data_IF_846694925656
#
_entry.id   IF_846694925656
#
_cell.length_a   1.000
_cell.length_b   1.000
_cell.length_c   1.000
_cell.angle_alpha   90.00
_cell.angle_beta   90.00
_cell.angle_gamma   90.00
#
_symmetry.space_group_name_H-M   'P 1'
#
loop_
_entity.id
_entity.type
_entity.pdbx_description
1 polymer ?
#
# COMPACT_ATOMS: atom_id res chain seq x y z
N UNK A 1 19.34 -6.91 33.60
CA UNK A 1 19.03 -6.21 32.12
C UNK A 1 19.34 -5.02 32.46
N UNK A 2 20.59 -4.68 31.75
CA UNK A 2 20.86 -2.96 32.43
C UNK A 2 20.05 -2.15 31.07
N UNK A 3 19.47 -1.19 31.71
CA UNK A 3 18.45 -0.09 31.09
C UNK A 3 19.30 0.27 30.32
N UNK A 4 19.19 0.53 28.59
CA UNK A 4 20.43 1.18 27.89
C UNK A 4 20.17 2.66 27.92
N UNK A 5 21.45 3.19 28.64
CA UNK A 5 21.44 4.94 29.00
C UNK A 5 20.83 5.42 27.42
N UNK A 6 19.90 5.61 28.03
CA UNK A 6 19.17 6.81 26.27
C UNK A 6 20.19 7.56 26.26
N UNK A 7 20.43 8.00 24.93
CA UNK A 7 21.78 9.11 24.16
C UNK A 7 20.94 10.54 24.74
N UNK A 8 21.25 11.41 25.20
CA UNK A 8 20.99 12.79 25.10
C UNK A 8 20.27 13.04 23.78
N UNK A 9 21.27 12.66 22.63
CA UNK A 9 20.82 13.04 21.30
C UNK A 9 20.47 12.24 20.25
N UNK A 10 19.74 11.08 21.02
CA UNK A 10 18.69 10.51 20.35
C UNK A 10 18.03 10.90 19.73
N UNK A 11 17.33 10.71 18.68
CA UNK A 11 15.94 11.26 17.59
C UNK A 11 15.05 9.81 17.70
N UNK A 12 15.42 9.08 18.24
CA UNK A 12 14.55 7.93 18.11
C UNK A 12 13.21 8.08 18.96
N UNK A 13 13.11 8.44 19.51
CA UNK A 13 11.50 8.63 20.52
C UNK A 13 10.52 9.52 19.15
N UNK A 14 11.69 10.93 19.26
CA UNK A 14 11.13 11.83 18.27
C UNK A 14 10.33 11.28 17.32
N UNK A 15 11.14 10.93 16.53
CA UNK A 15 11.15 10.27 14.91
C UNK A 15 10.34 9.28 14.93
N UNK A 16 10.02 8.23 16.04
CA UNK A 16 9.24 7.14 16.22
C UNK A 16 7.57 8.16 16.71
N UNK A 17 7.46 9.44 17.30
CA UNK A 17 6.26 10.14 17.47
C UNK A 17 5.87 10.68 16.14
N UNK A 18 6.48 10.83 15.37
CA UNK A 18 6.17 11.52 14.18
C UNK A 18 5.91 10.63 12.83
N UNK A 19 6.55 9.59 12.73
CA UNK A 19 5.94 7.86 11.92
C UNK A 19 4.55 7.68 12.71
N UNK A 20 4.24 7.32 14.17
CA UNK A 20 3.20 7.47 14.87
C UNK A 20 2.12 7.82 14.32
N UNK A 21 2.11 9.21 13.67
CA UNK A 21 0.63 10.46 13.76
C UNK A 21 0.18 9.59 12.10
N UNK A 22 0.68 9.51 11.36
CA UNK A 22 0.29 9.15 10.02
C UNK A 22 -0.17 7.91 9.84
N UNK A 23 0.44 6.77 11.05
CA UNK A 23 0.17 5.66 10.88
C UNK A 23 -1.22 5.42 11.35
N UNK A 24 -1.62 5.95 12.54
CA UNK A 24 -2.50 6.09 13.44
C UNK A 24 -3.93 6.54 12.70
N UNK A 25 -3.48 8.06 11.81
CA UNK A 25 -4.22 8.41 11.27
C UNK A 25 -5.08 7.61 10.41
N UNK A 26 -4.18 6.69 9.36
CA UNK A 26 -4.78 5.93 8.44
C UNK A 26 -5.93 4.72 9.30
N UNK A 27 -5.34 4.19 10.59
CA UNK A 27 -6.48 3.13 11.19
C UNK A 27 -7.87 4.06 11.71
N UNK A 28 -7.48 5.55 11.94
CA UNK A 28 -8.44 5.85 12.09
C UNK A 28 -9.77 6.39 11.12
N UNK A 29 -9.36 6.84 9.84
CA UNK A 29 -10.06 6.72 8.44
C UNK A 29 -10.40 5.57 8.18
N UNK A 30 -10.38 4.30 8.23
CA UNK A 30 -10.33 3.04 8.29
C UNK A 30 -11.95 2.81 9.47
N UNK A 31 -12.08 3.79 10.52
CA UNK A 31 -12.64 3.37 11.35
C UNK A 31 -14.12 4.43 11.86
N UNK A 32 -13.90 5.68 11.34
CA UNK A 32 -14.83 6.73 11.01
C UNK A 32 -15.56 6.61 9.70
N UNK A 33 -16.79 7.64 9.89
CA UNK A 33 -17.09 7.72 8.71
C UNK A 33 -15.99 7.75 7.47
N UNK A 34 -16.71 7.61 6.09
CA UNK A 34 -15.43 7.89 5.17
C UNK A 34 -15.65 9.57 4.27
N UNK A 35 -16.72 10.26 4.96
CA UNK A 35 -16.65 11.61 5.01
C UNK A 35 -16.16 12.40 5.88
N UNK A 36 -15.29 11.72 6.99
CA UNK A 36 -14.51 12.45 7.69
C UNK A 36 -12.96 12.57 7.17
N UNK A 37 -12.63 13.93 6.65
CA UNK A 37 -11.27 14.58 6.68
C UNK A 37 -10.30 14.52 7.65
N UNK A 38 -8.73 14.10 7.15
CA UNK A 38 -7.93 14.20 7.99
C UNK A 38 -6.55 15.70 7.99
N UNK A 39 -6.28 16.22 8.82
CA UNK A 39 -5.10 16.53 8.23
C UNK A 39 -3.84 16.52 8.88
N UNK A 40 -2.72 16.44 8.68
CA UNK A 40 -1.27 16.66 9.27
C UNK A 40 -0.56 17.61 9.42
N UNK A 41 -0.28 17.93 11.08
CA UNK A 41 0.25 19.10 11.61
C UNK A 41 -0.51 20.29 11.11
N UNK A 42 -1.08 20.31 11.03
CA UNK A 42 -2.17 21.73 10.48
C UNK A 42 -2.49 22.89 12.02
N UNK A 43 -3.47 22.06 12.66
CA UNK A 43 -4.01 22.80 14.21
C UNK A 43 -3.13 22.43 15.10
N UNK A 44 -3.20 20.91 15.24
CA UNK A 44 -1.97 20.01 16.16
C UNK A 44 -1.47 19.05 15.41
N UNK A 45 -0.96 17.79 15.74
CA UNK A 45 -0.50 16.87 15.08
C UNK A 45 -1.50 16.07 14.64
N UNK A 46 -2.68 15.88 14.47
CA UNK A 46 -4.25 15.64 13.55
C UNK A 46 -5.38 16.45 14.14
N UNK A 47 -5.67 16.54 12.35
CA UNK A 47 -7.03 17.42 12.60
C UNK A 47 -8.07 16.74 12.03
N UNK A 48 -9.03 16.08 12.55
CA UNK A 48 -10.23 15.67 11.67
C UNK A 48 -11.17 16.46 12.01
N UNK A 49 -12.12 16.66 10.22
CA UNK A 49 -12.94 17.51 9.73
C UNK A 49 -14.55 15.96 8.95
N UNK A 50 -15.70 15.86 9.95
CA UNK A 50 -16.35 15.30 9.89
C UNK A 50 -17.33 15.71 8.75
N UNK A 51 -18.19 14.93 7.80
CA UNK A 51 -19.00 15.77 7.14
C UNK A 51 -19.57 16.90 7.57
N UNK A 52 -20.38 16.86 8.55
CA UNK A 52 -21.36 18.22 9.41
C UNK A 52 -20.30 19.36 9.82
N UNK A 53 -19.12 19.13 9.32
CA UNK A 53 -18.16 20.15 9.42
C UNK A 53 -17.62 20.33 10.50
N UNK A 54 -17.83 19.38 12.07
CA UNK A 54 -17.48 19.24 13.56
C UNK A 54 -15.84 19.01 13.12
N UNK A 55 -15.20 20.18 13.82
CA UNK A 55 -13.51 19.79 14.05
C UNK A 55 -13.57 19.39 14.77
N UNK A 56 -12.38 18.85 14.96
CA UNK A 56 -11.53 18.14 15.88
C UNK A 56 -10.08 18.14 16.21
N UNK A 57 -9.14 18.53 17.02
CA UNK A 57 -8.13 18.35 16.95
C UNK A 57 -7.40 17.56 18.42
N UNK A 58 -6.61 16.82 17.36
CA UNK A 58 -6.06 15.44 18.21
C UNK A 58 -4.48 15.34 18.55
N UNK A 59 -4.01 15.42 19.47
CA UNK A 59 -2.50 15.48 20.01
C UNK A 59 -2.22 13.82 20.19
N UNK A 60 -1.07 13.35 19.92
CA UNK A 60 -0.88 11.98 19.96
C UNK A 60 0.63 11.62 20.77
N UNK A 61 0.33 10.91 21.63
CA UNK A 61 1.60 10.82 22.93
C UNK A 61 1.92 9.01 22.62
N UNK A 62 2.83 9.06 22.06
CA UNK A 62 3.23 7.54 22.38
C UNK A 62 4.86 7.56 23.33
N UNK A 63 4.43 6.51 23.93
CA UNK A 63 4.88 6.60 25.60
C UNK A 63 5.60 5.49 25.90
N UNK A 64 6.63 4.88 26.17
CA UNK A 64 7.06 3.92 27.00
C UNK A 64 5.93 2.70 27.53
N UNK A 65 6.39 1.77 27.84
CA UNK A 65 5.54 0.70 28.41
C UNK A 65 5.40 0.92 29.85
N UNK A 66 4.08 1.45 30.95
CA UNK A 66 4.85 1.05 32.16
C UNK A 66 4.29 2.79 32.56
N UNK A 67 4.46 3.81 31.51
CA UNK A 67 4.11 4.81 31.97
C UNK A 67 2.16 5.41 31.93
N UNK A 68 2.26 6.65 32.94
CA UNK A 68 0.78 6.31 33.69
C UNK A 68 0.70 7.82 33.53
N UNK A 69 -0.77 8.47 32.39
CA UNK A 69 -1.31 9.55 33.03
C UNK A 69 -1.66 9.89 33.74
N UNK A 70 -1.56 11.01 34.46
CA UNK A 70 -1.92 11.60 35.73
C UNK A 70 -1.94 13.17 35.88
N UNK A 71 -2.88 13.65 36.62
CA UNK A 71 -2.95 15.10 36.93
C UNK A 71 -2.11 15.81 36.34
N UNK A 72 -1.01 15.68 36.54
CA UNK A 72 -0.07 16.73 36.29
C UNK A 72 0.94 16.30 35.31
N UNK A 73 0.18 15.40 34.16
CA UNK A 73 1.42 14.88 33.52
C UNK A 73 1.43 16.08 32.25
N UNK A 74 2.95 16.13 32.37
CA UNK A 74 3.46 17.41 31.02
C UNK A 74 2.38 17.31 29.94
N UNK A 75 2.96 15.92 29.48
CA UNK A 75 2.54 15.62 28.21
C UNK A 75 0.56 16.53 27.86
N UNK A 76 -0.09 16.12 29.14
CA UNK A 76 -1.37 16.64 28.59
C UNK A 76 -1.35 17.90 28.83
N UNK A 77 -1.02 18.62 29.76
CA UNK A 77 -1.32 20.04 30.02
C UNK A 77 -0.23 20.92 28.31
N UNK A 78 0.78 20.34 27.94
CA UNK A 78 1.42 20.92 27.09
C UNK A 78 0.29 20.89 25.91
N UNK A 79 -0.79 19.73 25.70
CA UNK A 79 -1.94 19.55 24.22
C UNK A 79 -2.51 20.33 24.96
N UNK A 80 -3.45 20.88 26.39
CA UNK A 80 -3.92 21.71 26.71
C UNK A 80 -3.35 22.99 26.22
N UNK A 81 -2.25 22.92 26.85
CA UNK A 81 -1.56 24.70 26.26
C UNK A 81 -2.21 25.07 24.82
N UNK A 82 -2.14 24.02 23.50
CA UNK A 82 -2.11 24.19 22.50
C UNK A 82 -3.59 24.65 22.19
N UNK A 83 -4.55 23.69 22.72
CA UNK A 83 -5.99 23.90 22.33
C UNK A 83 -6.80 25.05 22.92
N UNK A 84 -6.01 24.97 24.41
CA UNK A 84 -6.44 26.74 24.75
C UNK A 84 -6.08 27.90 23.78
N UNK A 85 -5.29 28.27 23.24
CA UNK A 85 -4.55 28.80 22.30
C UNK A 85 -6.24 28.63 21.00
N UNK A 86 -6.06 27.91 20.40
CA UNK A 86 -7.19 27.19 19.59
C UNK A 86 -8.50 27.68 19.85
N UNK A 87 -8.65 27.25 20.75
CA UNK A 87 -10.41 27.77 21.62
C UNK A 87 -9.99 28.93 21.97
N UNK A 88 -9.57 29.99 22.45
CA UNK A 88 -9.56 31.18 22.01
C UNK A 88 -9.90 32.11 20.89
N UNK A 89 -9.01 31.45 19.68
CA UNK A 89 -8.82 31.96 18.70
C UNK A 89 -10.19 31.59 18.10
N UNK A 90 -10.91 30.53 18.01
CA UNK A 90 -12.07 30.05 16.92
C UNK A 90 -13.04 30.32 18.00
N UNK A 91 -13.59 31.18 18.53
CA UNK A 91 -14.57 32.05 19.20
C UNK A 91 -14.73 31.47 20.90
N UNK A 92 -14.22 30.63 21.01
CA UNK A 92 -14.59 29.91 22.45
C UNK A 92 -15.46 29.04 22.63
N UNK A 93 -16.62 29.12 23.58
CA UNK A 93 -17.95 28.92 23.79
C UNK A 93 -18.63 28.70 22.37
N UNK A 94 -18.74 29.15 21.25
CA UNK A 94 -19.35 29.51 20.20
C UNK A 94 -18.59 28.43 19.39
N UNK A 95 -17.36 28.11 19.09
CA UNK A 95 -16.57 26.83 18.51
C UNK A 95 -17.43 25.64 18.59
N UNK A 96 -17.10 24.90 17.06
CA UNK A 96 -17.49 23.62 17.60
C UNK A 96 -16.26 22.63 17.48
N UNK A 97 -15.06 23.29 17.90
CA UNK A 97 -13.70 22.47 18.43
C UNK A 97 -14.02 21.37 19.63
N UNK A 98 -13.40 20.09 19.06
CA UNK A 98 -13.54 18.91 20.38
C UNK A 98 -11.93 18.90 19.93
N UNK A 99 -11.62 18.17 21.60
CA UNK A 99 -10.00 18.24 21.88
C UNK A 99 -9.65 16.80 22.00
N UNK A 100 -8.88 16.29 21.44
CA UNK A 100 -8.42 14.26 21.66
C UNK A 100 -7.00 14.44 22.18
N UNK A 101 -6.73 13.83 23.18
CA UNK A 101 -5.56 13.03 23.27
C UNK A 101 -5.15 11.78 23.27
N UNK A 102 -4.98 11.47 21.81
CA UNK A 102 -4.47 9.88 21.64
C UNK A 102 -3.06 9.48 22.41
N UNK A 103 -3.07 8.40 23.45
CA UNK A 103 -1.75 8.00 24.35
C UNK A 103 -2.19 6.38 24.39
N UNK A 104 -1.20 6.17 24.22
CA UNK A 104 -0.55 4.85 24.18
C UNK A 104 -0.32 4.13 25.56
N UNK A 105 -0.28 5.20 26.86
CA UNK A 105 -0.61 5.26 28.28
C UNK A 105 -1.88 4.64 28.78
N UNK A 106 -2.53 4.69 29.98
CA UNK A 106 -3.60 4.41 30.44
C UNK A 106 -3.72 5.78 31.57
N UNK A 107 -4.76 5.95 31.87
CA UNK A 107 -4.79 7.08 32.67
C UNK A 107 -4.94 6.39 34.46
N UNK A 108 -4.24 7.02 34.73
CA UNK A 108 -4.12 6.88 36.96
C UNK A 108 -5.85 6.72 37.22
N UNK A 109 -6.14 5.22 37.99
CA UNK A 109 -7.62 5.41 38.26
C UNK A 109 -7.62 6.80 39.67
N UNK A 110 -7.02 7.32 40.36
CA UNK A 110 -7.02 8.08 41.16
C UNK A 110 -6.82 9.84 40.14
N UNK A 111 -6.93 9.61 38.98
CA UNK A 111 -6.06 10.73 38.51
C UNK A 111 -8.03 11.69 38.32
N UNK A 112 -8.33 12.64 38.04
CA UNK A 112 -9.40 13.35 37.36
C UNK A 112 -9.33 12.88 35.64
N UNK A 113 -8.35 12.84 35.26
CA UNK A 113 -8.60 12.56 33.86
C UNK A 113 -8.98 11.51 33.90
N UNK A 114 -9.39 10.60 34.68
CA UNK A 114 -9.96 9.99 34.39
C UNK A 114 -11.79 9.94 33.58
N UNK A 115 -12.38 11.71 34.29
CA UNK A 115 -13.11 11.74 33.76
C UNK A 115 -13.21 11.99 32.12
N UNK A 116 -12.17 12.22 31.98
CA UNK A 116 -12.21 12.41 30.28
C UNK A 116 -11.94 11.32 29.42
N UNK A 117 -12.10 10.38 29.91
CA UNK A 117 -12.21 8.70 29.49
C UNK A 117 -13.78 8.63 28.66
N UNK A 118 -14.02 8.14 27.23
CA UNK A 118 -15.02 7.75 26.60
C UNK A 118 -16.12 7.16 27.61
N UNK A 119 -15.95 5.77 28.84
CA UNK A 119 -16.50 5.10 29.52
C UNK A 119 -17.09 5.70 30.53
N UNK A 120 -16.98 7.34 31.00
CA UNK A 120 -17.04 8.28 32.11
C UNK A 120 -17.81 9.42 31.82
N UNK A 121 -19.53 8.74 31.16
CA UNK A 121 -19.77 10.06 31.38
C UNK A 121 -20.06 11.13 32.32
N UNK A 122 -19.78 12.42 32.16
CA UNK A 122 -19.76 13.32 32.96
C UNK A 122 -20.93 12.99 34.35
N UNK A 123 -21.17 12.93 35.32
CA UNK A 123 -21.83 12.66 36.23
C UNK A 123 -22.47 13.72 36.66
N UNK A 124 -23.58 14.23 36.00
CA UNK A 124 -24.52 15.11 36.45
C UNK A 124 -25.16 15.02 37.43
N UNK A 125 -24.52 15.81 38.45
CA UNK A 125 -25.42 16.08 39.86
C UNK A 125 -24.81 16.33 41.24
N UNK A 126 -23.36 15.01 41.31
CA UNK A 126 -22.89 15.34 42.91
C UNK A 126 -21.91 15.30 43.03
N UNK A 127 -20.78 15.66 41.90
CA UNK A 127 -19.25 15.74 41.99
C UNK A 127 -19.00 16.94 41.79
N UNK A 128 -17.77 17.11 41.91
CA UNK A 128 -17.08 18.39 42.09
C UNK A 128 -16.71 18.70 40.71
N UNK A 129 -17.19 20.17 39.71
CA UNK A 129 -16.92 20.54 38.25
C UNK A 129 -15.32 20.01 37.85
N UNK A 130 -15.43 19.99 36.47
CA UNK A 130 -14.39 19.74 36.07
C UNK A 130 -12.97 21.13 35.95
N UNK A 131 -13.77 22.16 36.21
CA UNK A 131 -13.14 23.50 36.64
C UNK A 131 -12.50 23.48 38.02
N UNK A 132 -13.03 22.95 38.65
CA UNK A 132 -12.73 22.80 40.53
C UNK A 132 -11.55 21.70 40.21
N UNK A 133 -11.44 20.09 39.93
CA UNK A 133 -10.82 19.38 39.84
C UNK A 133 -9.49 19.84 38.97
N UNK A 134 -9.76 20.69 38.21
CA UNK A 134 -8.24 21.25 37.11
C UNK A 134 -7.90 21.89 37.98
N UNK A 135 -8.41 23.15 38.47
CA UNK A 135 -8.04 24.03 39.57
C UNK A 135 -7.03 23.57 41.06
N UNK A 136 -8.17 22.62 41.53
CA UNK A 136 -7.05 21.43 42.49
C UNK A 136 -5.94 21.27 41.69
N UNK A 137 -5.73 20.25 41.52
CA UNK A 137 -4.90 19.82 40.37
C UNK A 137 -4.19 20.75 40.13
N UNK A 138 -4.12 22.09 39.40
CA UNK A 138 -3.39 23.54 39.18
C UNK A 138 -2.24 23.80 40.16
N UNK A 139 -2.86 23.69 41.52
CA UNK A 139 -2.86 24.49 42.56
C UNK A 139 -1.24 23.52 43.35
N UNK A 140 -1.37 22.22 43.69
CA UNK A 140 -0.41 21.73 43.38
C UNK A 140 1.06 21.13 42.69
N UNK A 141 0.65 22.03 41.54
CA UNK A 141 1.72 21.72 40.27
C UNK A 141 3.10 22.70 41.06
N UNK A 142 4.08 22.10 40.84
CA UNK A 142 5.32 23.02 41.15
C UNK A 142 6.02 23.41 39.72
N UNK A 143 5.62 22.89 38.47
CA UNK A 143 6.42 22.82 37.18
C UNK A 143 5.83 24.54 36.82
N UNK A 144 7.54 25.14 36.60
CA UNK A 144 7.09 26.29 35.75
C UNK A 144 6.03 26.47 34.00
N UNK A 145 6.08 25.21 33.63
CA UNK A 145 5.42 25.06 32.54
C UNK A 145 4.57 25.27 32.55
N UNK A 146 3.54 23.88 33.68
CA UNK A 146 2.41 24.24 34.15
C UNK A 146 1.62 25.74 34.54
N UNK A 147 2.56 26.05 35.46
CA UNK A 147 2.39 27.19 35.71
C UNK A 147 1.80 28.28 34.92
N UNK A 148 2.33 28.34 33.56
CA UNK A 148 2.34 29.26 32.42
C UNK A 148 1.29 29.28 31.93
N UNK A 149 0.63 27.82 31.96
CA UNK A 149 -0.59 27.06 30.76
C UNK A 149 -2.04 27.49 31.84
N UNK A 150 -1.53 27.36 33.72
CA UNK A 150 -2.25 27.79 34.04
C UNK A 150 -2.98 29.05 34.33
N UNK A 151 -2.19 30.14 34.42
CA UNK A 151 -2.16 31.39 33.68
C UNK A 151 -3.02 31.88 32.61
N UNK A 152 -2.43 30.81 30.97
CA UNK A 152 -3.89 31.32 30.36
C UNK A 152 -5.17 30.43 30.22
N UNK A 153 -4.84 29.68 31.23
CA UNK A 153 -6.23 28.92 31.54
C UNK A 153 -7.03 29.84 31.98
N UNK A 154 -6.79 30.84 33.84
CA UNK A 154 -7.17 31.50 34.66
C UNK A 154 -7.77 32.62 33.91
N UNK A 155 -7.48 33.28 32.72
CA UNK A 155 -8.23 34.09 32.26
C UNK A 155 -9.18 33.85 31.57
N UNK A 156 -9.79 32.28 31.20
CA UNK A 156 -10.92 32.12 30.84
C UNK A 156 -11.76 31.94 32.29
N UNK A 157 -12.74 32.88 32.27
CA UNK A 157 -14.33 32.31 33.54
C UNK A 157 -14.62 31.09 33.62
N UNK A 158 -15.28 30.71 34.82
CA UNK A 158 -15.29 29.14 35.07
C UNK A 158 -16.41 28.88 34.48
N UNK A 159 -17.19 29.41 33.53
CA UNK A 159 -18.32 28.79 32.90
C UNK A 159 -17.32 28.27 31.58
N UNK A 160 -16.64 29.29 30.96
CA UNK A 160 -15.34 29.41 29.64
C UNK A 160 -14.93 27.92 29.92
N UNK A 161 -14.18 28.06 30.92
CA UNK A 161 -13.11 26.95 31.75
C UNK A 161 -13.99 25.20 31.41
N UNK A 162 -15.17 25.50 32.15
CA UNK A 162 -15.92 24.41 31.93
C UNK A 162 -16.54 23.62 30.75
N UNK A 163 -16.88 24.69 29.65
CA UNK A 163 -17.21 24.64 28.33
C UNK A 163 -15.82 23.58 27.38
N UNK A 164 -14.33 24.39 27.97
CA UNK A 164 -13.31 24.20 27.06
C UNK A 164 -13.18 22.72 27.67
N UNK A 165 -13.31 22.31 29.10
CA UNK A 165 -12.70 20.95 29.64
C UNK A 165 -13.59 19.80 28.94
N UNK A 166 -15.11 20.30 28.68
CA UNK A 166 -16.23 18.88 28.54
C UNK A 166 -16.20 18.57 27.04
N UNK A 167 -15.20 19.85 26.17
CA UNK A 167 -14.81 19.14 24.69
C UNK A 167 -13.48 18.12 24.89
N UNK A 168 -13.06 17.85 25.75
CA UNK A 168 -11.40 16.54 25.67
C UNK A 168 -12.29 15.74 26.01
N UNK A 169 -11.71 14.96 25.21
CA UNK A 169 -11.64 13.38 25.21
C UNK A 169 -10.14 12.45 25.22
N UNK A 170 -9.78 11.90 26.12
CA UNK A 170 -8.78 10.62 26.36
C UNK A 170 -8.67 9.38 25.72
N UNK A 171 -7.97 8.94 24.57
CA UNK A 171 -8.14 7.60 23.94
C UNK A 171 -7.18 7.39 24.58
N UNK A 172 -6.72 6.71 25.59
CA UNK A 172 -6.07 5.82 26.32
C UNK A 172 -6.09 4.77 25.96
N UNK A 173 -4.84 4.13 26.07
CA UNK A 173 -4.72 2.37 25.55
C UNK A 173 -4.37 2.39 23.93
N UNK A 174 -4.32 3.70 23.05
CA UNK A 174 -4.03 3.33 21.79
C UNK A 174 -3.38 2.68 21.38
N UNK A 175 -3.53 1.97 20.31
CA UNK A 175 -2.86 1.14 19.56
C UNK A 175 -0.43 1.60 19.75
N UNK A 176 -0.03 0.90 19.82
CA UNK A 176 1.05 1.31 19.53
C UNK A 176 1.43 0.95 17.98
N UNK A 177 2.79 2.11 17.61
CA UNK A 177 2.72 1.71 16.43
C UNK A 177 3.42 0.83 15.63
N UNK A 178 3.96 -0.21 16.28
CA UNK A 178 4.06 -2.03 15.84
C UNK A 178 3.03 -2.77 15.72
N UNK A 179 1.64 -2.32 15.89
CA UNK A 179 0.33 -3.44 16.21
C UNK A 179 -0.86 -3.10 15.43
N UNK A 180 -0.47 -1.32 14.63
CA UNK A 180 -1.40 -1.02 13.85
C UNK A 180 -1.49 -2.00 12.53
N UNK A 181 -0.13 -2.38 11.97
CA UNK A 181 -0.23 -2.64 10.56
C UNK A 181 -1.47 -4.18 10.67
N UNK A 182 -0.91 -4.87 11.71
CA UNK A 182 -1.72 -6.06 12.16
C UNK A 182 -2.98 -5.68 12.58
N UNK A 183 -3.75 -4.88 12.96
CA UNK A 183 -5.02 -4.48 13.56
C UNK A 183 -5.63 -4.01 12.01
N UNK A 184 -4.82 -3.15 11.09
CA UNK A 184 -5.53 -2.83 9.48
C UNK A 184 -5.82 -3.70 9.45
N UNK A 185 -5.02 -4.97 8.81
CA UNK A 185 -5.07 -5.97 8.19
C UNK A 185 -6.51 -6.92 9.03
N UNK A 186 -6.11 -7.39 9.94
CA UNK A 186 -6.81 -8.39 10.98
C UNK A 186 -8.25 -7.59 10.92
N UNK A 187 -8.33 -6.60 10.72
CA UNK A 187 -9.72 -5.97 11.78
C UNK A 187 -10.20 -4.98 10.32
N UNK A 188 -9.81 -4.57 9.31
CA UNK A 188 -10.52 -3.48 8.23
C UNK A 188 -10.18 -4.17 7.10
N UNK A 189 -9.44 -5.44 6.42
CA UNK A 189 -9.11 -5.76 5.20
C UNK A 189 -9.72 -7.14 5.18
N UNK A 190 -10.91 -7.41 6.46
CA UNK A 190 -11.48 -8.95 5.66
C UNK A 190 -11.99 -9.58 4.80
N UNK A 191 -12.04 -8.58 4.00
CA UNK A 191 -13.05 -9.02 2.42
C UNK A 191 -12.15 -9.24 1.67
N UNK A 192 -10.38 -9.20 2.04
CA UNK A 192 -9.05 -9.66 0.86
C UNK A 192 -9.22 -11.00 1.82
N UNK A 193 -8.55 -12.00 0.94
CA UNK A 193 -8.23 -12.97 0.99
C UNK A 193 -6.93 -12.47 2.36
N UNK A 194 -6.56 -14.00 3.16
CA UNK A 194 -5.58 -13.62 4.26
C UNK A 194 -4.08 -13.51 3.98
N UNK A 195 -3.73 -14.43 2.74
CA UNK A 195 -2.87 -14.51 1.84
C UNK A 195 -2.29 -13.67 0.96
N UNK A 196 -3.18 -12.63 0.78
CA UNK A 196 -3.25 -11.29 0.41
C UNK A 196 -3.29 -9.99 1.13
N UNK A 197 -3.59 -9.98 2.33
CA UNK A 197 -3.56 -8.69 3.39
C UNK A 197 -1.98 -8.05 3.52
N UNK A 198 -1.40 -8.96 3.48
CA UNK A 198 -0.13 -8.11 3.39
C UNK A 198 0.78 -7.16 2.62
N UNK A 199 0.57 -7.85 1.36
CA UNK A 199 1.25 -7.10 -0.26
C UNK A 199 0.06 -5.82 -0.34
N UNK A 200 -1.21 -6.27 0.05
CA UNK A 200 -2.35 -4.88 -0.56
C UNK A 200 -2.33 -3.92 0.70
N UNK A 201 -1.72 -4.58 2.12
CA UNK A 201 -1.50 -3.15 2.94
C UNK A 201 0.21 -2.37 3.19
N UNK A 202 1.17 -3.10 2.06
CA UNK A 202 2.14 -2.68 1.81
C UNK A 202 2.20 -1.52 0.85
N UNK A 203 1.26 -1.37 -0.09
CA UNK A 203 0.85 -0.84 -1.38
C UNK A 203 0.01 0.11 -0.56
N UNK A 204 -1.25 0.05 0.45
CA UNK A 204 -1.67 0.84 0.64
C UNK A 204 -0.92 2.08 1.73
N UNK A 205 -0.06 1.55 2.39
CA UNK A 205 1.32 2.21 2.69
C UNK A 205 1.65 3.53 2.16
N UNK A 206 2.34 2.30 1.30
CA UNK A 206 3.41 3.24 0.05
C UNK A 206 2.52 4.65 -0.57
N UNK A 207 1.31 3.84 -0.53
CA UNK A 207 0.24 5.11 -1.09
C UNK A 207 0.11 6.51 -0.18
N UNK A 208 -0.70 5.57 1.22
CA UNK A 208 -0.78 7.13 2.13
C UNK A 208 0.35 7.58 2.61
N UNK A 209 1.66 7.16 2.48
CA UNK A 209 2.97 8.04 3.19
C UNK A 209 3.40 8.68 1.93
N UNK A 210 2.89 8.59 0.75
CA UNK A 210 3.26 9.94 -0.66
C UNK A 210 2.23 10.42 -0.51
N UNK A 211 0.74 10.35 -0.20
CA UNK A 211 -0.20 11.36 0.13
C UNK A 211 -0.22 12.48 1.52
N UNK A 212 0.60 11.82 2.83
CA UNK A 212 1.01 12.27 3.38
C UNK A 212 2.09 13.19 3.34
N UNK A 213 3.13 12.95 2.42
CA UNK A 213 4.03 13.74 2.57
C UNK A 213 3.86 14.74 1.16
N UNK A 214 2.88 14.99 0.58
CA UNK A 214 2.22 15.58 -0.32
C UNK A 214 1.51 16.76 0.78
N UNK A 215 0.91 16.32 1.49
CA UNK A 215 -0.09 17.84 2.37
C UNK A 215 1.21 17.99 3.24
N UNK A 216 2.12 17.95 3.97
CA UNK A 216 3.62 18.23 5.01
C UNK A 216 3.97 19.38 3.76
N UNK A 217 4.15 18.62 2.71
CA UNK A 217 4.83 19.76 1.41
C UNK A 217 4.05 21.25 1.17
N UNK A 218 2.83 20.85 1.58
CA UNK A 218 1.69 21.88 0.72
C UNK A 218 1.75 21.66 -0.22
N UNK A 219 2.38 20.59 -1.22
CA UNK A 219 1.45 19.79 -3.01
C UNK A 219 0.44 19.86 -3.03
N UNK A 220 -0.50 19.68 -1.47
CA UNK A 220 -1.77 18.85 -1.03
C UNK A 220 -2.19 19.61 -0.42
N UNK A 221 -3.47 20.71 -0.47
CA UNK A 221 -3.74 21.62 0.46
C UNK A 221 -5.25 21.09 1.24
N UNK A 222 -6.14 20.22 0.62
CA UNK A 222 -7.24 19.17 1.07
C UNK A 222 -6.91 18.68 2.04
N UNK A 223 -7.90 18.13 2.45
CA UNK A 223 -7.69 17.41 3.56
C UNK A 223 -7.67 15.54 3.09
N UNK A 224 -7.11 14.65 3.89
CA UNK A 224 -7.39 13.36 3.14
C UNK A 224 -8.70 12.48 3.69
N UNK A 225 -9.15 12.48 2.49
CA UNK A 225 -10.62 11.82 2.93
C UNK A 225 -10.79 10.17 3.56
N UNK A 226 -11.49 9.15 4.26
CA UNK A 226 -11.81 8.39 4.47
C UNK A 226 -12.05 7.55 3.03
N UNK A 227 -12.95 8.34 2.13
CA UNK A 227 -13.13 7.41 1.14
C UNK A 227 -12.23 7.49 -0.39
N UNK A 228 -11.21 7.90 0.19
CA UNK A 228 -9.93 8.27 -0.51
C UNK A 228 -9.29 6.63 -0.10
N UNK A 229 -8.92 6.30 0.91
CA UNK A 229 -8.28 5.31 1.16
C UNK A 229 -9.16 4.10 1.57
N UNK A 230 -10.84 3.99 1.52
CA UNK A 230 -11.58 2.64 0.78
C UNK A 230 -11.24 2.47 -0.69
N UNK A 231 -11.71 3.86 -1.51
CA UNK A 231 -11.01 3.39 -3.45
C UNK A 231 -9.92 3.27 -3.51
N UNK A 232 -8.51 3.34 -2.34
CA UNK A 232 -7.17 3.17 -3.00
C UNK A 232 -7.25 1.36 -2.45
N UNK A 233 -8.04 1.37 -1.24
CA UNK A 233 -7.80 0.16 -0.96
C UNK A 233 -8.73 -1.09 -1.32
N UNK A 234 -9.76 -0.65 -1.96
CA UNK A 234 -10.36 -1.48 -2.99
C UNK A 234 -9.71 -1.81 -4.17
N UNK A 235 -9.43 -0.72 -4.85
CA UNK A 235 -8.55 -0.88 -6.39
C UNK A 235 -6.65 -1.69 -5.68
N UNK A 236 -6.63 -1.84 -4.94
CA UNK A 236 -5.48 -3.01 -4.80
C UNK A 236 -6.06 -3.86 -4.30
N UNK A 237 -6.96 -4.19 -3.72
CA UNK A 237 -7.70 -5.41 -3.56
C UNK A 237 -8.40 -6.17 -4.60
N UNK A 238 -8.68 -5.49 -5.85
CA UNK A 238 -9.33 -5.70 -7.42
C UNK A 238 -8.15 -6.64 -8.06
N UNK A 239 -6.49 -6.30 -7.73
CA UNK A 239 -5.48 -6.74 -8.25
C UNK A 239 -5.42 -7.98 -7.99
N UNK A 240 -5.73 -8.65 -6.80
CA UNK A 240 -5.30 -9.84 -6.15
C UNK A 240 -6.74 -11.13 -5.96
N UNK A 241 -7.82 -10.57 -6.78
CA UNK A 241 -8.84 -11.37 -7.09
C UNK A 241 -8.49 -12.65 -7.87
N UNK A 242 -9.39 -13.89 -7.38
CA UNK A 242 -8.98 -14.87 -8.27
C UNK A 242 -9.40 -15.12 -9.91
N UNK A 243 -9.91 -14.34 -10.45
CA UNK A 243 -9.41 -13.94 -12.01
C UNK A 243 -8.33 -12.89 -12.78
N UNK A 244 -7.77 -12.30 -11.61
CA UNK A 244 -6.77 -11.12 -11.92
C UNK A 244 -5.15 -11.64 -11.35
N UNK A 245 -4.13 -10.89 -11.78
CA UNK A 245 -3.01 -10.63 -10.83
C UNK A 245 -1.99 -9.31 -11.05
N UNK A 246 -1.57 -9.20 -10.03
CA UNK A 246 -0.99 -7.74 -10.15
C UNK A 246 0.12 -7.53 -11.44
N UNK A 247 -0.23 -6.29 -12.20
CA UNK A 247 0.90 -5.97 -13.04
C UNK A 247 1.94 -5.09 -12.60
N UNK A 248 3.11 -5.38 -12.59
CA UNK A 248 4.36 -4.84 -12.15
C UNK A 248 5.24 -4.30 -13.14
N UNK A 249 5.41 -5.50 -13.94
CA UNK A 249 6.78 -4.97 -14.97
C UNK A 249 6.27 -3.91 -16.09
N UNK A 250 4.94 -3.51 -16.12
CA UNK A 250 4.87 -2.56 -17.51
C UNK A 250 5.40 -1.32 -17.94
N UNK A 251 6.17 -1.37 -18.68
CA UNK A 251 7.01 -0.08 -19.69
C UNK A 251 8.80 -0.59 -18.92
N UNK A 252 8.92 -1.74 -18.32
CA UNK A 252 10.23 -1.78 -17.66
C UNK A 252 11.28 -2.59 -18.78
N UNK A 253 12.36 -2.06 -18.61
CA UNK A 253 13.38 -2.69 -19.58
C UNK A 253 14.34 -3.38 -18.92
N UNK A 254 15.21 -4.31 -19.19
CA UNK A 254 16.42 -5.09 -18.68
C UNK A 254 17.56 -3.93 -18.78
N UNK A 255 18.38 -3.64 -17.62
CA UNK A 255 19.77 -2.67 -17.25
C UNK A 255 20.43 -3.08 -18.46
N UNK A 256 20.88 -4.24 -18.78
CA UNK A 256 21.44 -4.80 -20.10
C UNK A 256 21.01 -4.25 -22.04
N UNK A 257 21.90 -3.67 -22.46
CA UNK A 257 21.23 -3.48 -24.09
C UNK A 257 21.02 -4.51 -24.70
N UNK A 258 19.98 -4.54 -25.47
CA UNK A 258 19.56 -5.67 -26.35
C UNK A 258 19.98 -5.57 -27.53
N UNK A 259 21.01 -6.99 -27.72
CA UNK A 259 21.55 -7.20 -28.76
C UNK A 259 20.70 -8.25 -29.35
N UNK A 260 20.25 -8.16 -30.63
CA UNK A 260 19.29 -8.94 -31.44
C UNK A 260 20.00 -9.83 -32.05
N UNK A 261 21.54 -9.20 -32.32
CA UNK A 261 22.03 -10.52 -33.40
C UNK A 261 22.93 -11.44 -32.53
N UNK A 262 23.08 -11.38 -31.26
CA UNK A 262 24.06 -12.16 -30.56
C UNK A 262 23.30 -12.62 -29.18
N UNK A 263 21.97 -12.90 -29.03
CA UNK A 263 21.29 -13.03 -28.08
C UNK A 263 20.97 -14.64 -28.54
N UNK A 264 21.55 -15.30 -27.71
CA UNK A 264 21.61 -16.59 -27.42
C UNK A 264 20.43 -17.82 -26.94
N UNK A 265 19.49 -16.76 -26.53
CA UNK A 265 18.11 -17.60 -26.07
C UNK A 265 17.38 -17.88 -27.43
N UNK A 266 17.10 -19.12 -26.82
CA UNK A 266 16.34 -20.14 -28.77
C UNK A 266 15.39 -19.65 -28.90
N UNK A 267 14.42 -19.00 -28.47
CA UNK A 267 13.34 -18.41 -28.85
C UNK A 267 13.95 -17.25 -29.87
N UNK A 268 15.11 -16.50 -29.79
CA UNK A 268 15.58 -15.35 -30.34
C UNK A 268 16.19 -15.82 -31.88
N UNK A 269 17.21 -17.74 -31.74
CA UNK A 269 17.72 -17.70 -32.83
C UNK A 269 16.34 -18.45 -33.62
N UNK A 270 15.49 -18.72 -33.07
CA UNK A 270 14.33 -19.69 -34.06
C UNK A 270 13.39 -18.22 -35.07
N UNK A 271 13.75 -16.95 -33.90
CA UNK A 271 13.24 -16.03 -34.98
C UNK A 271 14.01 -15.52 -35.96
N UNK A 272 15.45 -15.83 -35.63
CA UNK A 272 16.45 -15.07 -36.99
C UNK A 272 16.01 -16.02 -38.12
N UNK A 273 16.19 -17.45 -37.49
CA UNK A 273 15.96 -18.10 -38.74
C UNK A 273 14.91 -18.06 -39.63
N UNK A 274 13.71 -17.71 -38.86
CA UNK A 274 12.32 -17.52 -39.93
C UNK A 274 12.89 -15.99 -40.87
N UNK A 275 13.32 -15.08 -40.18
CA UNK A 275 14.08 -13.51 -40.68
C UNK A 275 12.87 -12.75 -40.17
N UNK A 276 12.82 -12.94 -39.07
CA UNK A 276 11.90 -11.37 -38.40
C UNK A 276 13.41 -10.68 -38.19
N UNK A 277 12.45 -9.22 -38.24
CA UNK A 277 13.57 -7.89 -38.01
C UNK A 277 13.84 -7.63 -36.90
N UNK A 278 15.28 -7.49 -36.65
CA UNK A 278 15.83 -7.14 -35.64
C UNK A 278 14.91 -6.55 -34.70
N UNK A 279 14.54 -5.20 -34.90
CA UNK A 279 13.19 -4.46 -34.51
C UNK A 279 11.97 -5.24 -33.73
N UNK A 280 11.11 -6.22 -34.37
CA UNK A 280 10.15 -6.99 -33.94
C UNK A 280 11.02 -7.96 -33.01
N UNK A 281 12.02 -8.42 -33.36
CA UNK A 281 13.03 -9.35 -32.38
C UNK A 281 13.23 -8.85 -30.84
N UNK A 282 13.96 -7.74 -31.11
CA UNK A 282 13.70 -5.96 -29.63
C UNK A 282 12.73 -6.61 -28.93
N UNK A 283 11.51 -6.35 -29.59
CA UNK A 283 10.23 -6.56 -29.01
C UNK A 283 9.93 -7.41 -28.63
N UNK A 284 10.04 -8.90 -28.95
CA UNK A 284 9.89 -10.03 -28.29
C UNK A 284 10.37 -10.50 -27.47
N UNK A 285 12.19 -9.95 -26.92
CA UNK A 285 12.71 -9.74 -25.82
C UNK A 285 12.48 -9.28 -24.73
N UNK A 286 11.81 -8.06 -25.24
CA UNK A 286 10.98 -7.02 -24.22
C UNK A 286 10.13 -8.06 -23.49
N UNK A 287 8.92 -8.71 -24.44
CA UNK A 287 7.86 -8.81 -24.05
C UNK A 287 8.43 -10.42 -23.34
N UNK A 288 9.16 -11.48 -23.45
CA UNK A 288 9.64 -12.14 -23.04
C UNK A 288 10.58 -11.71 -21.41
N UNK A 289 10.94 -10.79 -21.09
CA UNK A 289 11.71 -9.97 -20.08
C UNK A 289 10.62 -9.97 -18.97
N UNK A 290 9.79 -9.00 -19.71
CA UNK A 290 8.56 -8.89 -18.72
C UNK A 290 7.65 -10.15 -18.57
N UNK A 291 7.28 -11.00 -19.27
CA UNK A 291 6.11 -11.67 -18.68
C UNK A 291 7.58 -12.50 -17.46
N UNK A 292 8.39 -12.78 -18.06
CA UNK A 292 9.57 -14.04 -17.42
C UNK A 292 9.36 -12.71 -15.94
N UNK A 293 9.69 -12.07 -15.82
CA UNK A 293 10.01 -11.25 -14.56
C UNK A 293 8.32 -10.70 -13.60
N UNK A 294 7.65 -10.74 -14.28
CA UNK A 294 6.03 -10.90 -14.06
C UNK A 294 5.26 -12.17 -13.57
N UNK A 295 5.69 -13.19 -13.82
CA UNK A 295 5.74 -14.81 -13.39
C UNK A 295 6.29 -14.62 -12.22
N UNK A 296 7.88 -14.12 -12.52
CA UNK A 296 8.71 -14.75 -11.17
C UNK A 296 8.17 -14.25 -9.77
N UNK A 297 7.83 -12.52 -10.21
CA UNK A 297 7.18 -11.51 -9.23
C UNK A 297 5.78 -12.29 -8.38
N UNK A 298 4.37 -12.67 -9.46
CA UNK A 298 3.57 -13.86 -8.73
C UNK A 298 4.12 -14.76 -8.24
N UNK A 299 5.01 -15.56 -8.47
CA UNK A 299 5.32 -17.11 -7.70
C UNK A 299 5.66 -16.43 -6.67
N UNK A 300 7.15 -15.44 -6.23
CA UNK A 300 7.30 -15.09 -5.15
C UNK A 300 6.54 -14.63 -3.86
N UNK A 301 5.50 -13.90 -4.33
CA UNK A 301 4.46 -13.80 -3.67
C UNK A 301 3.43 -14.59 -3.60
N UNK A 302 3.64 -15.57 -4.10
CA UNK A 302 2.63 -16.98 -3.77
C UNK A 302 1.15 -16.55 -4.40
N UNK A 303 1.28 -15.93 -5.17
CA UNK A 303 -0.13 -15.26 -5.94
C UNK A 303 -0.67 -16.32 -7.15
N UNK A 304 0.03 -17.44 -7.54
CA UNK A 304 -0.27 -18.46 -8.27
C UNK A 304 -0.76 -19.75 -7.56
N UNK A 305 -1.98 -20.56 -8.05
CA UNK A 305 -2.00 -21.50 -7.75
C UNK A 305 -1.90 -22.70 -8.03
N UNK A 306 -0.98 -24.04 -7.41
CA UNK A 306 -0.13 -25.21 -7.92
C UNK A 306 -0.70 -25.81 -9.00
N UNK A 307 0.05 -25.46 -10.31
CA UNK A 307 -0.22 -26.41 -11.02
C UNK A 307 -0.58 -25.01 -12.47
N UNK A 308 -1.55 -23.81 -11.86
CA UNK A 308 -1.90 -23.05 -12.65
C UNK A 308 -1.16 -22.58 -13.81
N UNK A 309 0.02 -22.07 -13.51
CA UNK A 309 1.09 -21.85 -14.40
C UNK A 309 1.18 -23.17 -15.94
N UNK A 310 1.38 -24.56 -15.54
CA UNK A 310 1.41 -25.13 -16.05
C UNK A 310 0.24 -25.71 -17.24
N UNK A 311 -1.14 -25.80 -16.21
CA UNK A 311 -2.53 -25.46 -17.25
C UNK A 311 -2.33 -24.38 -18.24
N UNK A 312 -1.79 -23.48 -18.17
CA UNK A 312 -2.15 -21.81 -18.78
C UNK A 312 -0.94 -22.01 -19.72
N UNK A 313 0.33 -22.90 -19.65
CA UNK A 313 0.92 -23.03 -20.79
C UNK A 313 0.63 -24.42 -21.34
N UNK A 314 -0.23 -25.26 -21.09
CA UNK A 314 -0.52 -27.09 -21.75
C UNK A 314 -1.60 -25.94 -23.29
N UNK A 315 -2.22 -25.09 -22.43
CA UNK A 315 -3.75 -24.16 -23.07
C UNK A 315 -2.81 -23.93 -24.34
N UNK A 316 -1.82 -22.46 -24.13
CA UNK A 316 -1.03 -21.69 -24.97
C UNK A 316 -0.03 -22.86 -26.49
N UNK A 317 0.28 -23.94 -25.70
CA UNK A 317 1.04 -25.52 -26.80
C UNK A 317 0.02 -25.71 -27.67
N UNK A 318 -1.51 -26.37 -26.80
CA UNK A 318 -2.07 -27.09 -27.75
C UNK A 318 -2.70 -25.53 -28.78
N UNK A 319 -3.40 -24.57 -28.49
CA UNK A 319 -3.62 -23.93 -29.36
C UNK A 319 -2.52 -23.47 -30.46
N UNK A 320 -1.43 -23.27 -30.16
CA UNK A 320 -0.34 -23.16 -31.05
C UNK A 320 -0.19 -23.97 -31.91
N UNK A 321 -0.16 -25.30 -31.42
CA UNK A 321 -0.26 -26.73 -32.12
C UNK A 321 -1.39 -27.04 -33.11
N UNK A 322 -2.40 -26.53 -32.97
CA UNK A 322 -3.84 -26.51 -33.80
C UNK A 322 -3.42 -25.40 -35.38
N UNK A 323 -2.91 -24.48 -35.09
CA UNK A 323 -2.64 -22.82 -35.70
C UNK A 323 -1.09 -23.38 -36.52
N UNK A 324 -0.18 -24.74 -35.75
CA UNK A 324 0.66 -24.64 -36.79
C UNK A 324 0.74 -25.62 -37.86
N UNK A 325 -0.60 -26.85 -37.24
CA UNK A 325 -1.12 -27.65 -38.48
C UNK A 325 -1.88 -27.10 -38.92
N UNK A 326 -2.65 -26.28 -39.30
CA UNK A 326 -3.73 -25.18 -40.29
C UNK A 326 -2.10 -24.68 -41.25
N UNK A 327 -1.33 -23.96 -40.64
CA UNK A 327 -0.35 -23.39 -41.69
C UNK A 327 0.80 -24.66 -42.23
N UNK A 328 0.95 -25.62 -41.56
CA UNK A 328 2.28 -26.46 -42.06
C UNK A 328 1.24 -27.30 -43.17
N UNK A 329 0.32 -27.72 -42.71
CA UNK A 329 -0.42 -28.54 -44.27
C UNK A 329 -0.61 -28.40 -45.32
N UNK A 330 -0.31 -27.07 -45.54
CA UNK A 330 0.25 -26.56 -47.08
C UNK A 330 1.55 -26.87 -47.69
N UNK A 331 2.09 -27.45 -46.88
CA UNK A 331 3.55 -27.19 -47.08
C UNK A 331 3.75 -28.95 -47.87
N UNK A 332 4.68 -29.24 -48.68
CA UNK A 332 4.97 -29.91 -49.59
C UNK A 332 6.46 -30.21 -48.85
N UNK A 333 6.88 -31.93 -48.34
CA UNK A 333 8.30 -32.46 -48.29
C UNK A 333 9.36 -31.51 -48.54
N UNK A 334 9.25 -31.22 -49.89
CA UNK A 334 10.33 -30.64 -51.10
C UNK A 334 9.72 -28.93 -50.87
N UNK A 335 9.26 -28.56 -50.21
CA UNK A 335 9.09 -27.23 -50.21
C UNK A 335 10.48 -26.27 -50.29
N UNK A 336 10.75 -25.25 -50.98
CA UNK A 336 11.65 -24.39 -50.72
C UNK A 336 11.84 -23.64 -49.47
N UNK A 337 13.32 -23.11 -48.98
CA UNK A 337 13.24 -22.49 -47.42
C UNK A 337 12.69 -21.49 -47.13
N UNK A 338 12.42 -20.38 -48.50
CA UNK A 338 11.36 -19.11 -48.48
C UNK A 338 10.41 -19.24 -47.91
N UNK A 339 9.79 -20.90 -48.40
CA UNK A 339 8.67 -20.95 -48.45
C UNK A 339 7.64 -21.50 -46.91
N UNK A 340 9.20 -22.24 -45.95
CA UNK A 340 9.19 -22.61 -44.78
C UNK A 340 9.24 -21.94 -43.71
N UNK A 341 10.06 -20.41 -44.05
CA UNK A 341 10.05 -19.13 -43.70
C UNK A 341 8.86 -18.22 -43.66
N UNK A 342 8.46 -18.59 -44.66
CA UNK A 342 6.97 -17.39 -44.82
C UNK A 342 5.86 -18.47 -43.77
N UNK A 343 5.98 -19.41 -43.81
CA UNK A 343 4.83 -20.85 -42.64
C UNK A 343 4.94 -20.42 -41.80
N UNK A 344 6.79 -19.68 -41.38
CA UNK A 344 6.73 -19.84 -39.78
C UNK A 344 6.69 -18.37 -39.36
N UNK A 345 6.43 -16.87 -40.31
CA UNK A 345 6.35 -16.18 -40.09
C UNK A 345 4.88 -15.93 -40.27
N UNK A 346 4.23 -16.11 -40.48
CA UNK A 346 2.66 -16.44 -40.37
C UNK A 346 2.36 -17.06 -39.18
N UNK A 347 2.81 -18.18 -38.52
CA UNK A 347 2.70 -18.73 -37.10
C UNK A 347 2.91 -17.34 -36.27
N UNK A 348 4.06 -17.25 -36.12
CA UNK A 348 4.56 -15.94 -35.56
C UNK A 348 3.98 -14.98 -35.20
N UNK A 349 3.40 -14.51 -36.87
CA UNK A 349 2.08 -13.22 -36.98
C UNK A 349 0.92 -13.33 -35.79
N UNK A 350 0.33 -14.73 -36.39
CA UNK A 350 -0.83 -14.79 -35.18
C UNK A 350 -0.67 -15.32 -34.06
N UNK A 351 0.58 -15.53 -33.34
CA UNK A 351 1.14 -15.30 -31.84
C UNK A 351 1.35 -13.81 -31.62
N UNK A 352 1.72 -13.22 -31.95
CA UNK A 352 1.72 -11.48 -32.02
C UNK A 352 0.33 -10.82 -31.72
N UNK A 353 -0.42 -11.08 -32.72
CA UNK A 353 -1.31 -10.34 -33.24
C UNK A 353 -2.87 -10.84 -33.03
N UNK A 354 -2.99 -12.16 -33.11
CA UNK A 354 -4.20 -12.70 -32.88
C UNK A 354 -4.75 -13.10 -31.61
N UNK A 355 -3.71 -13.58 -30.80
CA UNK A 355 -3.37 -14.73 -29.56
C UNK A 355 -4.25 -13.42 -28.50
N UNK A 356 -3.86 -12.32 -28.43
CA UNK A 356 -4.53 -10.97 -27.42
C UNK A 356 -5.92 -11.02 -27.56
N UNK A 357 -6.43 -11.28 -28.78
CA UNK A 357 -8.30 -11.36 -29.24
C UNK A 357 -9.01 -12.62 -28.41
N UNK A 358 -8.44 -13.64 -27.87
CA UNK A 358 -8.36 -14.62 -27.22
C UNK A 358 -8.47 -15.13 -26.00
N UNK A 359 -9.26 -14.36 -25.08
CA UNK A 359 -9.83 -14.42 -23.63
C UNK A 359 -9.28 -15.60 -23.31
N UNK A 360 -9.80 -16.52 -23.52
CA UNK A 360 -9.18 -18.15 -23.04
C UNK A 360 -8.02 -18.45 -22.75
N UNK A 361 -6.95 -17.51 -24.03
CA UNK A 361 -5.50 -17.60 -23.76
C UNK A 361 -5.01 -16.70 -22.54
N UNK A 362 -5.68 -16.35 -21.87
CA UNK A 362 -5.27 -15.89 -20.79
C UNK A 362 -4.59 -16.02 -19.73
N UNK A 363 -3.93 -16.28 -18.73
CA UNK A 363 -3.98 -16.72 -17.25
C UNK A 363 -4.98 -16.74 -16.87
N UNK A 364 -5.60 -15.77 -16.21
CA UNK A 364 -6.58 -15.26 -15.86
C UNK A 364 -7.24 -13.90 -16.75
N UNK A 365 -8.57 -13.99 -16.89
CA UNK A 365 -9.56 -13.38 -17.48
C UNK A 365 -9.24 -11.49 -17.01
N UNK A 366 -8.45 -11.38 -16.38
CA UNK A 366 -8.32 -9.68 -15.92
C UNK A 366 -6.92 -9.56 -16.26
N UNK A 367 -5.96 -10.38 -16.48
CA UNK A 367 -4.63 -10.46 -17.02
C UNK A 367 -4.53 -9.69 -18.70
N UNK A 368 -4.47 -8.19 -18.79
CA UNK A 368 -5.35 -8.12 -20.27
C UNK A 368 -3.39 -7.75 -20.61
N UNK A 369 -2.88 -7.64 -20.18
CA UNK A 369 -1.73 -6.97 -20.54
C UNK A 369 -0.29 -7.74 -21.82
N UNK A 370 -0.45 -7.51 -22.87
CA UNK A 370 -0.32 -8.03 -24.03
C UNK A 370 1.41 -9.21 -23.91
N UNK A 371 2.22 -8.22 -23.25
CA UNK A 371 3.79 -8.92 -23.15
C UNK A 371 3.47 -10.26 -22.25
N UNK A 372 2.11 -10.63 -21.23
CA UNK A 372 2.36 -11.19 -20.37
C UNK A 372 2.05 -13.12 -21.75
N UNK A 373 0.94 -12.87 -22.35
CA UNK A 373 0.38 -13.73 -23.33
C UNK A 373 1.70 -13.73 -24.67
N UNK A 374 2.37 -12.60 -24.85
CA UNK A 374 3.08 -12.83 -25.98
C UNK A 374 4.81 -13.60 -25.73
N UNK A 375 4.98 -12.66 -24.28
CA UNK A 375 6.01 -13.54 -23.83
C UNK A 375 6.37 -15.17 -23.53
N UNK A 376 4.83 -15.43 -22.76
CA UNK A 376 4.58 -16.54 -22.67
C UNK A 376 4.85 -17.54 -23.66
N UNK A 377 4.87 -17.19 -24.82
CA UNK A 377 4.70 -18.22 -26.30
C UNK A 377 6.61 -18.12 -26.69
N UNK A 378 6.91 -17.12 -26.10
CA UNK A 378 8.87 -17.05 -26.42
C UNK A 378 9.44 -17.74 -25.19
N UNK A 379 8.56 -17.57 -23.56
CA UNK A 379 9.39 -18.91 -22.75
C UNK A 379 8.88 -20.16 -22.96
N UNK A 380 8.36 -20.51 -23.95
CA UNK A 380 7.75 -21.56 -24.72
C UNK A 380 8.44 -22.10 -25.74
N UNK A 381 8.79 -21.22 -26.15
CA UNK A 381 10.01 -21.40 -27.62
C UNK A 381 11.45 -21.58 -26.95
N UNK A 382 11.57 -21.26 -25.75
CA UNK A 382 13.32 -20.94 -24.69
C UNK A 382 13.24 -22.27 -24.11
N UNK A 383 12.37 -22.87 -23.84
CA UNK A 383 12.19 -24.48 -22.99
C UNK A 383 13.19 -24.89 -23.29
N UNK A 384 13.78 -25.47 -22.34
CA UNK A 384 15.18 -26.73 -22.52
C UNK A 384 14.36 -28.17 -21.37
N UNK A 385 14.65 -29.05 -22.05
CA UNK A 385 15.75 -29.41 -22.97
C UNK A 385 15.23 -29.59 -24.41
N UNK A 386 13.61 -29.51 -25.01
CA UNK A 386 12.98 -29.30 -25.59
C UNK A 386 12.20 -28.31 -25.94
N UNK A 387 11.84 -27.28 -26.83
CA UNK A 387 11.12 -26.24 -26.74
C UNK A 387 9.43 -26.73 -26.88
N UNK A 388 8.39 -26.43 -26.17
CA UNK A 388 6.85 -26.80 -26.42
C UNK A 388 6.56 -26.34 -27.70
N UNK A 389 6.58 -24.72 -28.05
CA UNK A 389 6.57 -23.65 -29.04
C UNK A 389 8.00 -23.67 -30.02
N UNK A 390 7.56 -24.03 -31.37
CA UNK A 390 8.57 -23.06 -32.82
C UNK A 390 7.89 -22.93 -33.24
N UNK A 391 8.58 -22.03 -34.02
CA UNK A 391 8.12 -21.26 -35.66
C UNK A 391 8.52 -21.85 -36.96
N UNK A 392 9.57 -22.62 -36.94
CA UNK A 392 10.28 -23.31 -38.51
C UNK A 392 9.33 -24.44 -38.30
N UNK A 393 8.89 -25.13 -39.72
CA UNK A 393 8.53 -26.39 -40.04
C UNK A 393 9.47 -27.45 -39.66
N UNK A 394 10.63 -27.22 -39.97
CA UNK A 394 12.03 -28.23 -40.03
C UNK A 394 12.84 -28.10 -38.48
N UNK A 395 12.00 -27.27 -37.47
CA UNK A 395 13.25 -26.87 -36.09
C UNK A 395 13.91 -27.85 -35.44
N UNK A 396 13.06 -28.94 -35.56
CA UNK A 396 13.67 -29.94 -34.62
C UNK A 396 14.93 -30.71 -35.47
N UNK A 397 14.15 -30.71 -37.06
CA UNK A 397 15.54 -31.22 -37.63
C UNK A 397 16.89 -30.41 -37.70
N UNK A 398 16.75 -29.25 -37.26
CA UNK A 398 18.00 -28.31 -37.24
C UNK A 398 18.53 -28.03 -35.63
N UNK A 399 17.88 -28.52 -34.65
CA UNK A 399 18.01 -28.45 -33.30
C UNK A 399 19.56 -28.39 -33.13
N UNK A 400 20.31 -30.00 -33.90
CA UNK A 400 21.37 -30.29 -33.48
C UNK A 400 22.46 -28.90 -34.28
N UNK A 401 21.85 -28.52 -35.47
CA UNK A 401 23.12 -27.15 -36.25
C UNK A 401 22.42 -25.82 -35.10
N UNK A 402 20.83 -25.46 -34.74
CA UNK A 402 21.22 -24.67 -33.61
C UNK A 402 22.02 -24.57 -32.27
N UNK A 403 21.51 -25.59 -31.60
CA UNK A 403 22.46 -25.90 -30.35
C UNK A 403 23.98 -25.99 -30.14
N UNK A 404 24.68 -25.81 -31.82
CA UNK A 404 26.17 -25.95 -31.97
C UNK A 404 26.66 -27.28 -31.81
N UNK A 405 26.04 -28.27 -31.76
CA UNK A 405 26.40 -29.70 -31.57
C UNK A 405 26.59 -29.95 -33.31
N UNK A 406 27.84 -29.37 -33.50
CA UNK A 406 28.28 -30.10 -35.06
C UNK A 406 28.89 -31.37 -34.24
N UNK A 407 28.68 -32.30 -35.26
CA UNK A 407 29.37 -33.67 -35.26
C UNK A 407 31.46 -33.29 -35.46
#
# INVERSE_FOLDING_TARGET
>A
MTDPTTDKYSAREQGLGYIYQPRLALLHLLQLPENTAVFLEKDDDLDFIDGDGGKSLASLKHKAVGDRLTDLSIDFWKSVNIWLVRYKRDGGAESNLRFFLFTTTTVSSDSFLTRFLPDHPILSGEGATLTALADAALVKSKSKLIGQIATGFNELSDPEKQNFLERILILDGSPRIGDIPAIIRDKHMRSIRREHREFVFERLEGWWTDTVIKQLTGARTEGIFGYEVSDRLSNFAEEYKADNLPITFRGMVPAEEIDTETDPRLFVVQLREIGISSNRIRSAILDYYRAFEQRSAWARENLLVSGEVEEYEDRLADEWNRYKDVTFEKLKGNSAEEVLREAGVSLYNWAEFETGKIESLRIRAQVTEPYVLRGSFHILADATPEPRVYWHPRFFDRLGTVLGVAQ
#
